data_IF_595719233433
#
_entry.id   IF_595719233433
#
_cell.length_a   1.000
_cell.length_b   1.000
_cell.length_c   1.000
_cell.angle_alpha   90.00
_cell.angle_beta   90.00
_cell.angle_gamma   90.00
#
_symmetry.space_group_name_H-M   'P 1'
#
loop_
_entity.id
_entity.type
_entity.pdbx_description
1 polymer ?
#
# COMPACT_ATOMS: atom_id res chain seq x y z
N UNK A 1 13.00 7.81 -38.10
CA UNK A 1 12.03 8.22 -37.69
C UNK A 1 12.39 9.47 -36.80
N UNK A 2 12.39 10.39 -37.02
CA UNK A 2 12.50 11.79 -36.58
C UNK A 2 11.91 12.16 -34.97
N UNK A 3 13.16 12.09 -33.79
CA UNK A 3 12.58 12.02 -32.99
C UNK A 3 11.88 13.39 -32.41
N UNK A 4 12.01 14.44 -32.50
CA UNK A 4 10.92 15.94 -32.69
C UNK A 4 9.49 14.58 -33.18
N UNK A 5 9.29 14.23 -34.37
CA UNK A 5 8.10 14.13 -34.48
C UNK A 5 7.27 13.15 -33.33
N UNK A 6 8.14 12.14 -32.93
CA UNK A 6 7.74 11.43 -31.69
C UNK A 6 7.30 12.20 -30.86
N UNK A 7 8.40 13.44 -29.89
CA UNK A 7 7.49 13.93 -28.75
C UNK A 7 6.30 14.83 -29.50
N UNK A 8 5.71 15.31 -30.61
CA UNK A 8 5.09 16.41 -30.89
C UNK A 8 3.98 15.22 -31.21
N UNK A 9 4.08 13.51 -31.08
CA UNK A 9 2.72 13.04 -31.37
C UNK A 9 2.61 13.15 -29.84
N UNK A 10 3.21 12.63 -29.33
CA UNK A 10 3.08 12.20 -27.66
C UNK A 10 2.43 13.70 -27.26
N UNK A 11 2.75 14.59 -26.86
CA UNK A 11 2.01 15.94 -26.95
C UNK A 11 1.07 16.05 -26.83
N UNK A 12 0.72 16.07 -28.65
CA UNK A 12 -0.82 15.62 -29.67
C UNK A 12 -1.71 14.81 -28.47
N UNK A 13 -1.37 13.67 -28.48
CA UNK A 13 -2.24 12.69 -27.06
C UNK A 13 -1.85 12.79 -25.66
N UNK A 14 -1.30 13.70 -25.01
CA UNK A 14 -1.56 14.00 -23.89
C UNK A 14 -2.40 14.85 -23.96
N UNK A 15 -2.75 16.19 -25.02
CA UNK A 15 -3.75 16.92 -24.98
C UNK A 15 -4.98 16.28 -25.28
N UNK A 16 -4.95 15.03 -26.15
CA UNK A 16 -6.44 14.64 -26.33
C UNK A 16 -6.89 13.59 -25.32
N UNK A 17 -6.21 13.07 -24.27
CA UNK A 17 -6.27 11.96 -23.11
C UNK A 17 -6.68 13.06 -21.89
N UNK A 18 -6.38 14.40 -22.22
CA UNK A 18 -6.47 15.25 -20.93
C UNK A 18 -8.36 15.34 -21.11
N UNK A 19 -9.01 15.18 -22.41
CA UNK A 19 -10.18 15.94 -22.68
C UNK A 19 -11.07 14.38 -22.15
N UNK A 20 -10.51 13.14 -21.58
CA UNK A 20 -11.31 11.59 -21.84
C UNK A 20 -11.00 11.68 -19.85
N UNK A 21 -9.76 11.51 -19.76
CA UNK A 21 -8.91 11.83 -18.42
C UNK A 21 -8.39 12.69 -18.27
N UNK A 22 -8.94 13.38 -17.36
CA UNK A 22 -8.12 14.86 -16.92
C UNK A 22 -6.85 14.75 -15.40
N UNK A 23 -7.15 13.48 -15.42
CA UNK A 23 -6.24 13.44 -13.80
C UNK A 23 -4.87 12.45 -14.37
N UNK A 24 -4.99 12.14 -15.55
CA UNK A 24 -3.49 11.66 -16.47
C UNK A 24 -2.36 12.27 -16.35
N UNK A 25 -1.53 11.53 -16.12
CA UNK A 25 0.30 11.99 -16.25
C UNK A 25 0.73 12.75 -17.38
N UNK A 26 1.52 13.32 -17.77
CA UNK A 26 2.84 13.20 -18.65
C UNK A 26 3.28 11.97 -18.97
N UNK A 27 3.68 11.25 -17.42
CA UNK A 27 4.53 10.35 -17.42
C UNK A 27 3.92 9.09 -18.35
N UNK A 28 2.47 9.05 -17.93
CA UNK A 28 1.56 7.67 -18.58
C UNK A 28 1.59 7.66 -20.01
N UNK A 29 0.91 8.92 -20.37
CA UNK A 29 1.39 9.10 -21.77
C UNK A 29 2.62 8.56 -22.51
N UNK A 30 3.61 9.32 -21.30
CA UNK A 30 5.05 8.73 -21.94
C UNK A 30 5.16 7.36 -21.92
N UNK A 31 4.82 6.73 -21.18
CA UNK A 31 4.89 5.11 -20.84
C UNK A 31 4.18 4.30 -22.45
N UNK A 32 3.19 5.29 -22.53
CA UNK A 32 1.71 4.55 -23.45
C UNK A 32 2.69 4.66 -25.23
N UNK A 33 3.09 5.94 -25.17
CA UNK A 33 3.80 6.38 -26.63
C UNK A 33 5.28 6.13 -26.69
N UNK A 34 5.75 5.01 -25.79
CA UNK A 34 7.25 4.57 -25.82
C UNK A 34 8.40 5.95 -25.78
N UNK A 35 7.63 7.04 -25.18
CA UNK A 35 8.68 8.16 -25.19
C UNK A 35 9.46 8.35 -23.83
N UNK A 36 10.55 8.67 -23.57
CA UNK A 36 11.19 8.99 -22.24
C UNK A 36 10.88 10.32 -21.79
N UNK A 37 9.94 9.86 -20.05
CA UNK A 37 9.68 11.40 -19.58
C UNK A 37 10.67 12.81 -19.61
N UNK A 38 11.80 12.12 -19.49
CA UNK A 38 13.05 13.38 -19.34
C UNK A 38 13.16 13.78 -20.63
N UNK A 39 13.28 12.79 -21.45
CA UNK A 39 13.69 13.55 -23.05
C UNK A 39 11.99 14.53 -23.33
N UNK A 40 10.89 13.94 -23.41
CA UNK A 40 9.88 14.71 -23.53
C UNK A 40 10.04 16.10 -22.96
N UNK A 41 10.38 16.23 -21.15
CA UNK A 41 9.84 17.02 -20.41
C UNK A 41 11.07 19.07 -21.02
N UNK A 42 12.45 18.16 -21.36
CA UNK A 42 13.40 18.81 -21.99
C UNK A 42 12.72 19.93 -23.48
N UNK A 43 12.28 18.37 -24.12
CA UNK A 43 12.24 19.31 -25.21
C UNK A 43 10.93 20.28 -25.31
N UNK A 44 9.92 19.81 -24.44
CA UNK A 44 9.01 20.93 -23.87
C UNK A 44 9.03 22.09 -23.41
N UNK A 45 10.11 22.29 -22.58
CA UNK A 45 10.89 23.28 -21.94
C UNK A 45 11.09 24.21 -23.20
N UNK A 46 12.21 23.58 -23.84
CA UNK A 46 12.97 24.39 -24.94
C UNK A 46 11.77 25.22 -26.02
N UNK A 47 10.43 24.44 -25.70
CA UNK A 47 9.32 25.03 -26.81
C UNK A 47 8.42 25.72 -26.02
N UNK A 48 8.65 26.12 -24.70
CA UNK A 48 7.54 26.93 -23.49
C UNK A 48 5.62 25.97 -23.54
N UNK A 49 6.41 24.85 -23.86
CA UNK A 49 4.65 24.04 -23.51
C UNK A 49 5.07 23.57 -21.70
N UNK A 50 3.78 23.89 -21.22
CA UNK A 50 3.54 23.14 -19.78
C UNK A 50 2.47 22.57 -19.55
N UNK A 51 2.89 21.84 -18.77
CA UNK A 51 1.74 20.43 -18.42
C UNK A 51 0.41 21.80 -17.49
N UNK A 52 1.08 22.69 -16.81
CA UNK A 52 -0.10 23.44 -16.21
C UNK A 52 -0.69 23.83 -17.53
N UNK A 53 -0.20 24.47 -17.93
CA UNK A 53 -1.16 25.38 -19.03
C UNK A 53 -2.05 24.78 -19.83
N UNK A 54 -1.45 23.29 -20.27
CA UNK A 54 -2.19 22.75 -20.97
C UNK A 54 -3.71 22.27 -20.41
N UNK A 55 -3.31 21.60 -18.97
CA UNK A 55 -4.57 20.94 -18.26
C UNK A 55 -5.54 22.33 -18.26
N UNK A 56 -5.18 23.64 -17.74
CA UNK A 56 -6.05 24.67 -17.70
C UNK A 56 -6.85 25.02 -18.88
N UNK A 57 -6.25 25.05 -20.13
CA UNK A 57 -6.52 25.32 -21.68
C UNK A 57 -7.89 24.25 -21.99
N UNK A 58 -7.67 22.95 -21.62
CA UNK A 58 -8.37 22.10 -21.78
C UNK A 58 -9.36 22.13 -20.51
N UNK A 59 -9.57 22.72 -19.13
CA UNK A 59 -10.61 23.03 -18.05
C UNK A 59 -11.56 24.23 -19.17
N UNK A 60 -10.56 25.40 -19.73
CA UNK A 60 -11.61 26.42 -19.97
C UNK A 60 -12.14 25.66 -21.69
N UNK A 61 -11.52 25.18 -22.21
CA UNK A 61 -12.03 25.02 -23.63
C UNK A 61 -13.27 23.61 -23.88
N UNK A 62 -12.83 22.73 -23.04
CA UNK A 62 -13.65 21.24 -23.33
C UNK A 62 -14.46 21.20 -21.75
N UNK A 63 -13.75 21.73 -20.90
CA UNK A 63 -15.06 21.39 -19.31
C UNK A 63 -15.34 23.15 -19.12
N UNK A 64 -16.09 23.83 -19.80
CA UNK A 64 -16.20 25.02 -20.02
C UNK A 64 -15.83 25.90 -18.70
N UNK A 65 -14.76 26.10 -18.03
CA UNK A 65 -13.88 26.74 -16.97
C UNK A 65 -14.18 26.06 -15.28
N UNK A 66 -15.53 24.62 -15.53
CA UNK A 66 -15.34 24.00 -14.10
C UNK A 66 -14.27 22.69 -14.39
N UNK A 67 -13.33 22.76 -13.38
CA UNK A 67 -12.49 21.71 -13.37
C UNK A 67 -13.32 20.40 -12.64
N UNK A 68 -12.72 19.20 -14.03
CA UNK A 68 -13.07 17.85 -13.52
C UNK A 68 -12.85 17.80 -11.95
N UNK A 69 -13.87 16.87 -11.06
CA UNK A 69 -13.25 16.30 -10.19
C UNK A 69 -12.02 15.31 -10.38
N UNK A 70 -11.03 15.37 -9.77
CA UNK A 70 -10.03 14.18 -9.81
C UNK A 70 -11.11 12.79 -9.52
N UNK A 71 -10.98 12.03 -10.68
CA UNK A 71 -11.37 10.76 -9.65
C UNK A 71 -10.57 10.19 -8.94
N UNK A 72 -10.79 9.97 -8.04
CA UNK A 72 -10.30 9.13 -6.99
C UNK A 72 -9.33 7.96 -7.68
N UNK A 73 -8.42 8.64 -8.49
CA UNK A 73 -7.31 7.49 -8.61
C UNK A 73 -6.81 6.75 -7.22
N UNK A 74 -7.62 5.98 -6.91
CA UNK A 74 -6.72 4.63 -5.76
C UNK A 74 -5.77 4.84 -6.28
N UNK A 75 -4.85 5.96 -5.65
CA UNK A 75 -3.24 5.83 -5.72
C UNK A 75 -3.28 4.60 -5.14
N UNK A 76 -2.29 3.38 -5.85
CA UNK A 76 -1.84 2.08 -4.89
C UNK A 76 -1.66 2.95 -3.97
N UNK A 77 -2.00 2.98 -2.81
CA UNK A 77 -2.10 2.92 -1.12
C UNK A 77 -0.75 2.24 -1.27
N UNK A 78 0.48 2.43 -1.06
CA UNK A 78 1.00 1.91 -0.61
C UNK A 78 0.94 0.98 0.92
N UNK A 79 0.08 0.03 0.83
CA UNK A 79 -0.42 -0.43 2.13
C UNK A 79 1.09 -1.52 2.74
N UNK A 80 1.11 -0.34 3.55
CA UNK A 80 2.43 -0.75 4.39
C UNK A 80 1.77 -2.13 5.21
N UNK A 81 2.19 -3.50 4.51
CA UNK A 81 1.91 -4.74 5.28
C UNK A 81 2.58 -4.84 6.81
N UNK A 82 2.70 -3.68 7.35
CA UNK A 82 3.04 -3.93 8.67
C UNK A 82 2.01 -5.26 9.22
N UNK A 83 3.24 -6.33 9.42
CA UNK A 83 2.57 -7.10 10.47
C UNK A 83 1.38 -6.75 10.97
N UNK A 84 0.46 -7.74 11.15
CA UNK A 84 -0.32 -7.30 12.36
C UNK A 84 -0.15 -7.90 13.29
N UNK A 85 0.69 -6.96 14.32
CA UNK A 85 1.47 -7.12 15.43
C UNK A 85 0.28 -7.91 16.10
N UNK A 86 -0.62 -9.57 15.86
CA UNK A 86 -1.42 -9.71 16.56
C UNK A 86 -1.31 -9.63 18.19
N UNK A 87 -2.24 -9.13 18.95
CA UNK A 87 -1.86 -9.07 20.32
C UNK A 87 -2.09 -10.54 21.26
N UNK A 88 -1.68 -10.06 22.53
CA UNK A 88 -0.97 -12.07 22.70
C UNK A 88 -2.66 -12.27 23.09
N UNK A 89 -3.70 -11.88 22.85
CA UNK A 89 -4.79 -12.11 23.27
C UNK A 89 -5.33 -12.84 22.16
N UNK A 90 -4.80 -12.98 20.86
CA UNK A 90 -5.19 -13.76 19.97
C UNK A 90 -5.14 -14.79 19.93
N UNK A 91 -3.57 -14.82 20.55
CA UNK A 91 -3.10 -16.76 20.75
C UNK A 91 -3.54 -17.72 21.61
N UNK A 92 -4.45 -16.24 22.73
CA UNK A 92 -4.80 -16.98 24.05
C UNK A 92 -5.97 -18.12 23.67
N UNK A 93 -5.02 -19.23 24.78
CA UNK A 93 -6.02 -20.72 24.72
C UNK A 93 -7.44 -20.08 25.97
N UNK A 94 -8.62 -20.32 25.30
CA UNK A 94 -9.70 -20.51 26.71
C UNK A 94 -10.32 -21.78 26.97
N UNK A 95 -10.95 -21.58 28.48
CA UNK A 95 -11.39 -22.71 29.04
C UNK A 95 -10.71 -23.99 28.52
N UNK A 96 -9.28 -23.66 29.43
CA UNK A 96 -8.83 -25.40 28.72
C UNK A 96 -8.28 -25.88 30.35
N UNK A 97 -8.92 -27.62 29.90
CA UNK A 97 -8.01 -28.24 31.42
C UNK A 97 -7.23 -29.30 30.89
N UNK A 98 -6.54 -29.24 31.76
CA UNK A 98 -5.49 -30.45 32.04
C UNK A 98 -5.50 -31.05 33.07
N UNK A 99 -5.39 -32.48 32.98
CA UNK A 99 -5.36 -34.24 33.64
C UNK A 99 -4.18 -34.76 33.97
N UNK A 100 -3.73 -34.42 34.65
CA UNK A 100 -2.21 -34.86 35.26
C UNK A 100 -2.31 -36.71 35.74
N UNK A 101 -1.15 -37.41 35.35
CA UNK A 101 -1.16 -38.65 35.87
C UNK A 101 -1.28 -38.52 37.26
N UNK A 102 -1.34 -38.20 38.30
CA UNK A 102 -1.59 -38.05 39.45
C UNK A 102 -3.31 -37.81 39.90
N UNK A 103 -3.81 -37.66 38.61
CA UNK A 103 -5.62 -37.50 38.67
C UNK A 103 -5.48 -36.16 39.44
N UNK A 104 -4.90 -35.43 39.82
CA UNK A 104 -4.44 -33.67 39.49
C UNK A 104 -5.10 -33.55 37.93
N UNK A 105 -6.71 -32.80 38.63
CA UNK A 105 -7.17 -31.50 37.58
C UNK A 105 -6.42 -30.26 37.38
N UNK A 106 -6.20 -29.57 36.54
CA UNK A 106 -6.46 -27.77 36.53
C UNK A 106 -6.87 -27.20 35.23
N UNK A 107 -7.87 -26.52 36.03
CA UNK A 107 -8.55 -25.88 34.88
C UNK A 107 -8.67 -24.16 34.92
N UNK A 108 -7.87 -23.52 33.27
CA UNK A 108 -7.72 -22.01 32.85
C UNK A 108 -8.60 -22.10 32.14
N UNK A 109 -9.28 -20.52 32.40
CA UNK A 109 -10.05 -19.74 32.31
C UNK A 109 -9.73 -18.87 30.59
N UNK A 110 -8.43 -18.72 30.73
CA UNK A 110 -7.20 -18.13 29.27
C UNK A 110 -5.93 -18.29 30.24
N UNK A 111 -5.22 -18.76 28.95
CA UNK A 111 -3.90 -18.22 29.08
C UNK A 111 -3.29 -18.24 27.55
N UNK A 112 -2.01 -17.75 27.47
CA UNK A 112 -0.84 -18.07 26.15
C UNK A 112 -0.36 -19.39 26.42
N UNK A 113 -0.18 -19.98 24.89
CA UNK A 113 0.71 -21.11 24.83
C UNK A 113 1.89 -21.25 25.56
N UNK A 114 2.64 -20.35 25.82
CA UNK A 114 3.96 -20.03 26.68
C UNK A 114 3.91 -20.38 28.06
N UNK A 115 2.49 -19.37 28.37
CA UNK A 115 1.80 -19.50 30.07
C UNK A 115 1.57 -21.53 30.50
N UNK A 116 1.30 -22.12 29.17
CA UNK A 116 0.93 -23.31 29.77
C UNK A 116 1.66 -24.22 29.33
N UNK A 117 2.76 -23.84 28.68
CA UNK A 117 4.32 -24.40 28.61
C UNK A 117 5.05 -24.60 29.58
N UNK A 118 5.19 -23.15 30.39
CA UNK A 118 5.79 -23.08 31.45
C UNK A 118 4.97 -23.58 33.00
N UNK A 119 3.70 -23.31 32.92
CA UNK A 119 3.43 -24.44 34.28
C UNK A 119 3.52 -25.94 34.06
N UNK A 120 3.38 -26.30 33.14
CA UNK A 120 3.64 -28.12 32.92
C UNK A 120 5.40 -28.18 33.07
N UNK A 121 6.17 -27.27 32.85
CA UNK A 121 7.34 -27.89 33.12
C UNK A 121 7.93 -27.26 34.66
N UNK A 122 6.90 -26.33 35.33
CA UNK A 122 7.05 -26.19 37.10
C UNK A 122 6.80 -27.22 37.19
N UNK A 123 5.49 -28.10 36.91
CA UNK A 123 4.60 -29.17 37.54
C UNK A 123 5.46 -30.45 37.10
N UNK A 124 6.27 -30.37 36.22
CA UNK A 124 7.57 -31.58 36.09
C UNK A 124 8.75 -31.18 36.88
N UNK A 125 8.89 -30.12 37.53
CA UNK A 125 10.06 -29.87 38.08
C UNK A 125 10.59 -31.05 39.54
N UNK A 126 11.58 -31.03 40.13
CA UNK A 126 12.04 -31.89 40.67
C UNK A 126 12.15 -31.10 42.25
N UNK A 127 11.64 -31.33 43.49
CA UNK A 127 12.33 -31.06 44.54
C UNK A 127 13.57 -30.46 44.63
N UNK A 128 14.20 -29.21 44.97
CA UNK A 128 15.30 -28.59 45.15
C UNK A 128 15.63 -27.58 43.91
N UNK A 129 14.69 -27.55 42.70
CA UNK A 129 15.33 -26.81 41.69
C UNK A 129 14.59 -25.04 41.92
N UNK A 130 15.64 -24.13 41.72
CA UNK A 130 15.09 -22.37 42.09
C UNK A 130 13.78 -21.95 41.22
N UNK A 131 12.82 -21.76 42.18
CA UNK A 131 11.85 -21.47 41.83
C UNK A 131 11.83 -19.77 40.89
N UNK A 132 11.86 -19.80 39.55
CA UNK A 132 11.89 -17.99 38.58
C UNK A 132 10.60 -17.96 38.72
N UNK A 133 9.61 -17.55 39.95
CA UNK A 133 8.97 -16.63 39.53
C UNK A 133 8.64 -15.22 38.58
#
# INVERSE_FOLDING_TARGET
MDLENRFRRTWKRFQEVLKTDYNCSLADVCREQHTTFGGMSSWMSRRGYSVKQAKADVVRDYYGGVEPSPLSTTSPAFTQIAPAMSSEEEFSLAGITITFNSGTTISVKRATPGGVIKMLLDYERKEGDPCIL
#
